data_IF_399108646249
#
_entry.id   IF_399108646249
#
_cell.length_a   1.000
_cell.length_b   1.000
_cell.length_c   1.000
_cell.angle_alpha   90.00
_cell.angle_beta   90.00
_cell.angle_gamma   90.00
#
_symmetry.space_group_name_H-M   'P 1'
#
loop_
_entity.id
_entity.type
_entity.pdbx_description
1 polymer ?
#
# COMPACT_ATOMS: atom_id res chain seq x y z
N UNK A 1 -16.03 14.37 2.64
CA UNK A 1 -15.34 15.71 2.91
C UNK A 1 -13.78 15.08 3.31
N UNK A 2 -13.01 15.41 2.42
CA UNK A 2 -11.40 14.78 2.63
C UNK A 2 -10.89 15.73 4.04
N UNK A 3 -10.54 15.75 5.08
CA UNK A 3 -9.73 16.50 5.99
C UNK A 3 -8.61 16.41 5.24
N UNK A 4 -7.72 17.56 4.53
CA UNK A 4 -6.41 17.90 3.85
C UNK A 4 -6.25 17.79 5.31
N UNK A 5 -4.71 16.75 4.82
CA UNK A 5 -4.13 16.66 6.40
C UNK A 5 -3.04 17.83 6.07
N UNK A 6 -2.76 18.38 7.21
CA UNK A 6 -1.82 19.54 7.06
C UNK A 6 -0.54 19.34 6.20
N UNK A 7 -0.25 20.28 5.61
CA UNK A 7 1.01 19.92 4.99
C UNK A 7 2.26 19.84 5.37
N UNK A 8 2.05 19.59 6.89
CA UNK A 8 3.44 19.45 7.67
C UNK A 8 3.50 17.61 8.20
N UNK A 9 2.10 16.97 8.67
CA UNK A 9 1.67 16.17 8.71
C UNK A 9 1.84 15.08 7.57
N UNK A 10 2.03 15.37 6.02
CA UNK A 10 1.93 15.16 4.85
C UNK A 10 3.97 14.41 4.58
N UNK A 11 4.46 15.76 5.12
CA UNK A 11 5.90 15.72 4.91
C UNK A 11 6.49 15.05 6.22
N UNK A 12 5.68 14.94 7.43
CA UNK A 12 6.62 13.86 8.39
C UNK A 12 5.95 12.26 8.24
N UNK A 13 4.76 11.80 7.69
CA UNK A 13 4.65 10.82 7.17
C UNK A 13 5.41 10.11 6.08
N UNK A 14 5.77 11.65 4.89
CA UNK A 14 6.84 11.17 4.07
C UNK A 14 8.28 10.42 4.30
N UNK A 15 8.45 11.38 5.46
CA UNK A 15 9.77 11.35 6.27
C UNK A 15 10.28 10.39 6.66
N UNK A 16 8.87 9.96 7.81
CA UNK A 16 8.83 8.44 8.77
C UNK A 16 9.44 7.21 7.58
N UNK A 17 8.43 7.20 6.06
CA UNK A 17 8.38 6.36 4.76
C UNK A 17 10.04 6.04 4.65
N UNK A 18 10.19 7.55 4.27
CA UNK A 18 11.35 7.39 3.34
C UNK A 18 12.63 7.03 4.32
N UNK A 19 12.69 7.34 5.65
CA UNK A 19 13.88 6.58 6.45
C UNK A 19 13.88 4.93 6.28
N UNK A 20 12.56 4.66 6.43
CA UNK A 20 12.35 2.98 6.20
C UNK A 20 12.93 2.26 5.16
N UNK A 21 12.69 3.10 3.84
CA UNK A 21 12.63 2.23 2.16
C UNK A 21 13.18 2.77 1.39
N UNK A 22 13.52 4.06 1.58
CA UNK A 22 14.18 5.01 0.65
C UNK A 22 13.54 6.28 0.04
N UNK A 23 13.91 7.48 -0.58
CA UNK A 23 13.32 8.34 -0.68
C UNK A 23 12.32 8.09 -2.21
N UNK A 24 12.65 7.38 -3.14
CA UNK A 24 11.91 7.08 -4.57
C UNK A 24 10.69 6.18 -4.09
N UNK A 25 10.96 5.43 -3.17
CA UNK A 25 10.01 3.90 -3.03
C UNK A 25 8.90 4.95 -2.30
N UNK A 26 9.67 5.53 -0.79
CA UNK A 26 8.25 6.46 0.00
C UNK A 26 7.47 7.04 -0.94
N UNK A 27 8.14 8.02 -1.90
CA UNK A 27 7.02 8.85 -2.62
C UNK A 27 6.20 7.76 -3.32
N UNK A 28 6.25 7.09 -4.20
CA UNK A 28 5.55 6.23 -4.83
C UNK A 28 4.79 5.05 -3.78
N UNK A 29 4.66 4.44 -2.98
CA UNK A 29 4.25 4.04 -1.87
C UNK A 29 3.33 4.51 -1.01
N UNK A 30 3.78 6.09 -1.04
CA UNK A 30 2.88 6.58 -0.15
C UNK A 30 1.10 7.24 -1.35
N UNK A 31 1.87 7.70 -2.47
CA UNK A 31 1.07 7.50 -3.59
C UNK A 31 -0.34 6.57 -3.62
N UNK A 32 0.75 5.49 -3.33
CA UNK A 32 -0.30 4.04 -3.52
C UNK A 32 -1.58 3.90 -2.23
N UNK A 33 -0.76 4.84 -1.40
CA UNK A 33 -1.48 4.44 -0.31
C UNK A 33 -2.71 5.65 -0.18
N UNK A 34 -2.30 6.70 -0.63
CA UNK A 34 -3.41 7.46 -0.82
C UNK A 34 -4.90 7.36 -1.69
N UNK A 35 -3.92 6.25 -2.60
CA UNK A 35 -5.08 5.86 -3.98
C UNK A 35 -5.71 4.79 -3.21
N UNK A 36 -5.17 3.89 -2.68
CA UNK A 36 -6.44 3.12 -2.22
C UNK A 36 -7.49 3.86 -0.73
N UNK A 37 -6.96 4.69 -0.18
CA UNK A 37 -8.20 5.36 0.57
C UNK A 37 -8.93 6.09 0.00
N UNK A 38 -8.96 6.73 -1.48
CA UNK A 38 -9.79 7.51 -2.25
C UNK A 38 -10.82 6.37 -3.32
N UNK A 39 -10.06 5.54 -3.49
CA UNK A 39 -10.46 4.64 -4.55
C UNK A 39 -10.06 3.00 -3.56
N UNK A 40 -10.51 2.18 -2.48
CA UNK A 40 -9.98 0.87 -2.49
C UNK A 40 -10.30 0.02 -3.27
N UNK A 41 -9.72 -0.80 -3.02
CA UNK A 41 -9.11 -1.85 -4.19
C UNK A 41 -10.47 -3.02 -3.81
N UNK A 42 -11.09 -3.25 -5.35
CA UNK A 42 -12.87 -3.96 -5.33
C UNK A 42 -12.57 -5.58 -4.44
N UNK A 43 -13.70 -5.70 -3.82
CA UNK A 43 -13.86 -6.76 -2.75
C UNK A 43 -14.81 -6.30 -1.80
N UNK A 44 -14.81 -7.82 -0.12
CA UNK A 44 -15.51 -7.01 0.80
C UNK A 44 -14.84 -6.12 1.06
N UNK A 45 -16.06 -5.57 1.94
CA UNK A 45 -16.05 -3.91 2.51
C UNK A 45 -14.51 -4.53 3.88
N UNK A 46 -13.24 -3.76 3.67
CA UNK A 46 -12.74 -4.06 5.09
C UNK A 46 -12.27 -2.43 5.60
N UNK A 47 -13.00 -2.24 6.79
CA UNK A 47 -12.28 -1.13 7.57
C UNK A 47 -10.60 -0.80 6.84
N UNK A 48 -10.51 0.31 6.13
CA UNK A 48 -9.21 0.53 5.70
C UNK A 48 -8.71 1.22 7.23
N UNK A 49 -7.28 0.98 7.57
CA UNK A 49 -6.54 1.87 8.40
C UNK A 49 -6.28 3.22 7.81
N UNK A 50 -6.12 4.45 8.84
CA UNK A 50 -5.78 5.58 8.15
C UNK A 50 -4.36 5.86 7.23
N UNK A 51 -3.93 6.77 6.70
CA UNK A 51 -2.45 6.75 6.38
C UNK A 51 -1.48 6.84 7.21
N UNK A 52 -1.59 7.14 8.46
CA UNK A 52 -0.80 7.29 9.42
C UNK A 52 -0.04 5.91 9.90
N UNK A 53 -1.37 5.12 10.06
CA UNK A 53 -1.40 3.41 10.45
C UNK A 53 -0.87 2.95 9.55
N UNK A 54 -1.18 3.22 8.03
CA UNK A 54 -0.54 2.22 7.11
C UNK A 54 0.75 2.72 6.78
N UNK A 55 1.68 4.18 7.37
CA UNK A 55 2.77 4.30 7.13
C UNK A 55 3.85 4.00 8.38
N UNK A 56 2.84 3.83 9.43
CA UNK A 56 3.76 3.12 10.50
C UNK A 56 3.81 1.61 10.32
N UNK A 57 3.04 0.67 9.81
CA UNK A 57 3.12 -0.43 9.68
C UNK A 57 4.33 -1.02 8.16
N UNK A 58 4.00 -0.10 7.06
CA UNK A 58 5.26 0.13 6.83
C UNK A 58 6.46 0.25 6.99
N UNK A 59 6.54 1.06 7.82
CA UNK A 59 7.79 1.56 8.68
C UNK A 59 8.47 0.07 9.23
N UNK A 60 7.63 -0.28 9.89
CA UNK A 60 8.39 -1.63 10.81
C UNK A 60 8.17 -3.13 10.22
N UNK A 61 8.26 -2.35 8.35
CA UNK A 61 8.86 -3.64 7.69
C UNK A 61 7.53 -4.84 6.94
N UNK A 62 5.96 -4.02 7.34
CA UNK A 62 4.96 -5.08 7.12
C UNK A 62 5.13 -4.71 4.96
N UNK A 63 4.94 -5.70 4.39
CA UNK A 63 4.60 -5.70 3.09
C UNK A 63 3.44 -4.50 2.74
N UNK A 64 4.10 -3.80 1.75
CA UNK A 64 3.03 -3.19 1.05
C UNK A 64 1.54 -3.46 0.68
N UNK A 65 1.19 -4.72 -0.07
CA UNK A 65 0.53 -5.40 -0.51
C UNK A 65 -0.58 -5.84 0.74
N UNK A 66 0.22 -6.29 1.81
CA UNK A 66 -0.45 -6.32 3.02
C UNK A 66 -1.45 -5.13 3.91
N UNK A 67 -0.82 -4.25 3.82
CA UNK A 67 -1.12 -3.10 4.25
C UNK A 67 -2.37 -2.91 3.36
N UNK A 68 -2.18 -2.77 2.06
CA UNK A 68 -3.46 -2.17 0.62
C UNK A 68 -4.42 -3.01 0.73
N UNK A 69 -3.73 -4.65 1.49
CA UNK A 69 -5.05 -5.83 1.08
C UNK A 69 -4.85 -6.40 -0.20
N UNK A 70 -4.55 -6.19 -1.43
CA UNK A 70 -4.13 -6.60 -2.64
C UNK A 70 -3.14 -6.24 -3.52
N UNK A 71 -2.77 -7.43 -4.42
CA UNK A 71 -1.81 -7.16 -5.38
C UNK A 71 -2.24 -7.63 -6.83
N UNK A 72 -2.02 -6.63 -8.09
CA UNK A 72 -2.53 -6.66 -8.75
C UNK A 72 -1.60 -8.40 -9.87
N UNK A 73 -2.67 -8.45 -10.14
CA UNK A 73 -1.95 -10.02 -11.03
C UNK A 73 -2.99 -9.80 -12.38
N UNK A 74 -2.45 -9.63 -13.64
CA UNK A 74 -2.93 -9.48 -14.93
C UNK A 74 -4.21 -8.63 -14.57
N UNK A 75 -5.37 -9.45 -15.03
CA UNK A 75 -6.55 -8.66 -14.90
C UNK A 75 -7.48 -8.83 -13.20
N UNK A 76 -6.83 -9.36 -12.66
CA UNK A 76 -7.08 -10.09 -11.02
C UNK A 76 -6.38 -8.79 -10.30
N UNK A 77 -7.42 -9.10 -9.25
CA UNK A 77 -6.84 -8.09 -8.15
C UNK A 77 -6.72 -9.13 -7.00
N UNK A 78 -5.66 -9.69 -6.35
CA UNK A 78 -5.54 -10.88 -5.64
C UNK A 78 -5.22 -10.47 -3.91
N UNK A 79 -6.19 -11.02 -3.25
CA UNK A 79 -6.42 -10.89 -1.94
C UNK A 79 -4.98 -11.27 -1.18
N UNK A 80 -4.33 -10.15 -0.70
CA UNK A 80 -3.27 -10.49 0.44
C UNK A 80 -3.32 -9.83 1.42
N UNK A 81 -2.77 -11.13 2.74
CA UNK A 81 -2.81 -10.94 3.76
C UNK A 81 -1.50 -11.93 4.39
N UNK A 82 -1.25 -11.85 5.68
CA UNK A 82 -0.48 -12.76 6.34
C UNK A 82 -1.13 -14.13 6.56
N UNK A 83 -0.56 -15.42 6.03
CA UNK A 83 0.91 -15.41 6.05
C UNK A 83 0.87 -15.86 4.56
N UNK A 84 -0.27 -15.44 3.69
CA UNK A 84 -0.09 -15.81 2.38
C UNK A 84 0.75 -14.98 1.34
N UNK A 85 1.54 -16.45 0.86
CA UNK A 85 2.66 -15.54 -0.18
C UNK A 85 2.22 -14.23 -1.11
N UNK A 86 2.82 -13.18 -1.16
CA UNK A 86 2.26 -11.85 -2.10
C UNK A 86 2.99 -12.56 -3.63
N UNK A 87 1.71 -12.53 -4.77
CA UNK A 87 2.45 -13.03 -5.88
C UNK A 87 3.20 -11.67 -6.67
N UNK A 88 4.25 -12.58 -7.53
CA UNK A 88 5.48 -11.83 -7.81
C UNK A 88 5.24 -11.52 -9.49
N UNK A 89 5.79 -10.70 -9.88
CA UNK A 89 5.91 -10.21 -11.59
C UNK A 89 6.73 -11.41 -12.26
N UNK A 90 7.06 -12.38 -11.39
CA UNK A 90 7.58 -13.41 -12.43
C UNK A 90 6.72 -14.72 -12.69
N UNK A 91 5.64 -14.75 -11.24
CA UNK A 91 4.59 -15.42 -11.19
C UNK A 91 3.33 -15.32 -12.32
N UNK A 92 3.09 -14.02 -12.20
CA UNK A 92 2.34 -13.71 -13.39
C UNK A 92 2.81 -13.64 -14.62
N UNK A 93 4.11 -13.58 -14.99
CA UNK A 93 4.58 -13.93 -16.22
C UNK A 93 4.49 -15.43 -16.60
N UNK A 94 4.70 -16.33 -15.65
CA UNK A 94 4.57 -17.77 -15.71
C UNK A 94 2.95 -18.10 -16.27
N UNK A 95 2.20 -17.65 -15.32
CA UNK A 95 0.92 -17.59 -15.53
C UNK A 95 -0.13 -17.51 -16.15
N UNK A 96 0.71 -16.49 -16.80
CA UNK A 96 -0.59 -15.65 -18.05
C UNK A 96 0.03 -15.39 -19.23
N UNK A 97 1.10 -15.94 -19.57
CA UNK A 97 1.77 -16.63 -20.85
C UNK A 97 1.20 -17.78 -21.20
#
# INVERSE_FOLDING_TARGET
MPRLASSHAMARLRQTLSAAIGHESAKQELKWMQQALSSPPPGPARAMPDLASMVARRAHGEPLQYILGTQPFGPLHIRCRAPVLIPRPETEDWALR
#
